data_IF_326374153275
#
_entry.id   IF_326374153275
#
_cell.length_a   1.000
_cell.length_b   1.000
_cell.length_c   1.000
_cell.angle_alpha   90.00
_cell.angle_beta   90.00
_cell.angle_gamma   90.00
#
_symmetry.space_group_name_H-M   'P 1'
#
loop_
_entity.id
_entity.type
_entity.pdbx_description
1 polymer ?
#
# COMPACT_ATOMS: atom_id res chain seq x y z
N UNK A 1 8.67 -7.44 -17.00
CA UNK A 1 9.04 -6.47 -16.49
C UNK A 1 10.39 -5.94 -16.05
N UNK A 2 10.94 -6.63 -15.68
CA UNK A 2 13.13 -6.02 -15.84
C UNK A 2 13.46 -5.43 -16.56
N UNK A 3 13.20 -5.81 -17.77
CA UNK A 3 13.86 -5.10 -19.44
C UNK A 3 12.72 -4.11 -19.26
N UNK A 4 11.65 -3.90 -19.48
CA UNK A 4 10.57 -2.59 -19.49
C UNK A 4 11.23 -1.82 -18.26
N UNK A 5 11.13 -1.98 -17.29
CA UNK A 5 11.82 -1.30 -15.70
C UNK A 5 13.49 -0.24 -16.29
N UNK A 6 14.18 -0.96 -16.68
CA UNK A 6 15.14 -0.81 -17.10
C UNK A 6 15.05 0.15 -18.78
N UNK A 7 14.33 -0.24 -19.43
CA UNK A 7 13.64 1.10 -20.56
C UNK A 7 13.21 2.24 -20.00
N UNK A 8 12.69 2.54 -18.92
CA UNK A 8 11.82 3.47 -18.07
C UNK A 8 12.67 4.05 -17.68
N UNK A 9 13.67 3.68 -16.64
CA UNK A 9 14.96 4.22 -16.28
C UNK A 9 15.63 4.80 -17.12
N UNK A 10 16.24 4.48 -18.47
CA UNK A 10 16.78 5.08 -19.21
C UNK A 10 16.19 5.99 -20.31
N UNK A 11 14.66 6.13 -19.85
CA UNK A 11 13.67 7.21 -20.36
C UNK A 11 14.13 8.27 -19.42
N UNK A 12 14.58 8.15 -18.92
CA UNK A 12 14.78 9.38 -16.99
C UNK A 12 13.57 9.49 -16.43
N UNK A 13 12.71 7.94 -16.63
CA UNK A 13 11.90 7.98 -15.32
C UNK A 13 12.93 7.69 -13.57
N UNK A 14 12.48 8.32 -12.68
CA UNK A 14 13.11 8.39 -11.58
C UNK A 14 12.07 7.35 -10.57
N UNK A 15 10.81 7.20 -11.11
CA UNK A 15 10.02 6.19 -10.13
C UNK A 15 9.42 5.30 -10.89
N UNK A 16 8.86 3.65 -10.47
CA UNK A 16 8.29 2.71 -11.23
C UNK A 16 7.34 1.98 -9.81
N UNK A 17 6.00 1.88 -10.33
CA UNK A 17 4.78 1.97 -9.80
C UNK A 17 4.79 -0.10 -10.28
N UNK A 18 5.05 -0.82 -9.42
CA UNK A 18 4.63 -1.96 -9.71
C UNK A 18 3.33 -2.45 -9.29
N UNK A 19 2.43 -2.44 -10.33
CA UNK A 19 0.35 -3.18 -10.12
C UNK A 19 0.30 -4.34 -10.55
N UNK A 20 -0.37 -4.99 -10.15
CA UNK A 20 -0.98 -6.24 -10.52
C UNK A 20 -2.18 -6.68 -9.86
N UNK A 21 -3.11 -7.44 -10.10
CA UNK A 21 -4.61 -7.79 -9.20
C UNK A 21 -3.75 -8.02 -7.92
N UNK A 22 -2.65 -8.94 -8.04
CA UNK A 22 -1.83 -9.61 -6.83
C UNK A 22 -0.46 -9.55 -7.14
N UNK A 23 0.50 -8.37 -6.46
CA UNK A 23 1.86 -8.39 -7.51
C UNK A 23 2.58 -9.57 -6.09
N UNK A 24 1.80 -10.13 -5.37
CA UNK A 24 3.03 -10.94 -4.36
C UNK A 24 3.03 -12.08 -4.90
N UNK A 25 1.70 -12.62 -5.79
CA UNK A 25 2.33 -13.94 -6.62
C UNK A 25 2.96 -14.19 -8.02
N UNK A 26 3.32 -12.99 -7.74
CA UNK A 26 4.46 -12.82 -9.50
C UNK A 26 4.78 -14.27 -9.62
N UNK A 27 4.73 -15.26 -10.69
CA UNK A 27 5.65 -16.11 -11.49
C UNK A 27 5.26 -17.33 -10.90
N UNK A 28 3.92 -17.58 -10.04
CA UNK A 28 3.15 -18.35 -9.19
C UNK A 28 2.84 -19.30 -11.14
N UNK A 29 2.32 -18.42 -11.93
CA UNK A 29 1.86 -18.91 -13.26
C UNK A 29 3.43 -19.76 -13.92
N UNK A 30 4.46 -19.26 -14.14
CA UNK A 30 5.31 -19.57 -14.86
C UNK A 30 6.24 -20.72 -13.52
N UNK A 31 5.08 -21.03 -12.43
CA UNK A 31 5.83 -22.06 -12.03
C UNK A 31 7.10 -21.79 -11.40
N UNK A 32 7.41 -20.10 -11.03
CA UNK A 32 9.13 -19.70 -10.65
C UNK A 32 10.20 -19.99 -11.43
N UNK A 33 10.33 -19.96 -13.17
CA UNK A 33 10.95 -20.48 -13.53
C UNK A 33 12.11 -19.73 -13.67
N UNK A 34 13.44 -19.74 -13.97
CA UNK A 34 14.79 -19.34 -14.19
C UNK A 34 14.92 -19.06 -15.20
N UNK A 35 15.38 -17.71 -15.26
CA UNK A 35 15.52 -16.42 -16.38
C UNK A 35 16.99 -15.97 -16.04
N UNK A 36 17.37 -15.08 -17.30
CA UNK A 36 18.55 -14.04 -16.83
C UNK A 36 18.23 -12.71 -17.20
N UNK A 37 19.03 -11.94 -16.85
CA UNK A 37 18.68 -10.67 -16.67
C UNK A 37 19.78 -10.01 -16.15
N UNK A 38 20.69 -9.32 -17.36
CA UNK A 38 21.74 -8.47 -17.38
C UNK A 38 22.65 -9.66 -17.13
N UNK A 39 22.97 -11.05 -17.75
CA UNK A 39 23.68 -11.94 -17.40
C UNK A 39 23.47 -12.58 -16.00
N UNK A 40 22.97 -12.15 -15.76
CA UNK A 40 22.41 -12.66 -14.03
C UNK A 40 21.11 -13.62 -14.10
N UNK A 41 21.43 -14.76 -13.12
CA UNK A 41 20.11 -15.74 -13.16
C UNK A 41 18.96 -14.84 -12.61
N UNK A 42 18.13 -14.85 -12.60
CA UNK A 42 17.09 -14.34 -11.78
C UNK A 42 15.87 -15.65 -11.56
N UNK A 43 14.84 -15.68 -10.52
CA UNK A 43 13.67 -16.87 -10.79
C UNK A 43 12.91 -15.30 -10.58
N UNK A 44 11.73 -15.99 -11.58
CA UNK A 44 10.26 -15.65 -11.99
C UNK A 44 9.52 -15.68 -10.14
N UNK A 45 9.97 -15.27 -9.50
CA UNK A 45 9.55 -15.01 -7.64
C UNK A 45 9.41 -13.45 -7.30
N UNK A 46 8.19 -12.79 -6.79
CA UNK A 46 7.89 -11.87 -5.83
C UNK A 46 9.65 -11.16 -5.42
N UNK A 47 10.39 -12.10 -4.56
CA UNK A 47 11.52 -11.47 -3.82
C UNK A 47 12.55 -10.83 -4.57
N UNK A 48 12.95 -11.91 -5.75
CA UNK A 48 13.88 -11.66 -7.00
C UNK A 48 13.45 -10.65 -7.77
N UNK A 49 12.44 -10.46 -7.69
CA UNK A 49 11.91 -9.27 -8.75
C UNK A 49 11.83 -8.15 -8.38
N UNK A 50 11.75 -8.25 -6.96
CA UNK A 50 11.96 -6.63 -6.08
C UNK A 50 13.67 -6.54 -5.86
N UNK A 51 14.28 -7.56 -5.59
CA UNK A 51 15.99 -7.48 -5.70
C UNK A 51 16.25 -6.90 -6.87
N UNK A 52 15.83 -7.39 -8.18
CA UNK A 52 16.58 -6.69 -9.76
C UNK A 52 16.28 -5.83 -9.87
N UNK A 53 14.74 -5.45 -9.24
CA UNK A 53 14.16 -3.84 -9.23
C UNK A 53 15.09 -2.73 -8.50
N UNK A 54 15.42 -3.09 -7.57
CA UNK A 54 15.71 -2.52 -7.03
C UNK A 54 17.58 -2.11 -6.86
N UNK A 55 18.20 -3.07 -7.79
CA UNK A 55 19.32 -2.69 -8.50
C UNK A 55 19.19 -1.55 -9.61
N UNK A 56 18.33 -1.34 -9.91
CA UNK A 56 18.18 0.00 -10.66
C UNK A 56 18.41 1.40 -10.33
N UNK A 57 18.63 1.51 -8.87
CA UNK A 57 18.82 2.54 -8.17
C UNK A 57 17.71 3.88 -8.65
N UNK A 58 15.76 3.55 -8.95
CA UNK A 58 15.19 4.67 -8.84
C UNK A 58 14.31 4.13 -8.02
N UNK A 59 13.06 4.96 -7.63
CA UNK A 59 12.23 4.22 -6.97
C UNK A 59 11.57 3.21 -7.15
N UNK A 60 11.01 2.25 -6.32
CA UNK A 60 10.31 0.77 -6.85
C UNK A 60 9.37 0.92 -5.91
N UNK A 61 7.80 1.36 -5.98
CA UNK A 61 7.09 1.37 -5.40
C UNK A 61 5.92 -0.14 -5.54
N UNK A 62 5.50 -0.63 -4.35
CA UNK A 62 4.59 -1.96 -4.94
C UNK A 62 3.35 -1.38 -4.17
N UNK A 63 2.34 -2.30 -5.56
CA UNK A 63 0.78 -1.94 -4.86
C UNK A 63 0.21 -3.30 -4.92
N UNK A 64 -0.95 -3.58 -4.30
CA UNK A 64 -1.64 -4.60 -4.36
C UNK A 64 -0.84 -5.93 -3.90
N UNK A 65 -0.25 -5.91 -2.72
CA UNK A 65 0.22 -7.18 -2.49
C UNK A 65 -0.04 -7.32 -1.36
N UNK A 66 -0.47 -9.15 -1.26
CA UNK A 66 -1.45 -10.18 0.02
C UNK A 66 -0.42 -10.28 1.13
N UNK A 67 -0.88 -10.52 1.69
CA UNK A 67 0.10 -10.63 3.25
C UNK A 67 0.08 -12.51 2.96
N UNK A 68 0.95 -12.61 1.95
CA UNK A 68 1.86 -14.64 2.10
C UNK A 68 2.87 -14.15 3.34
N UNK A 69 3.09 -15.25 3.65
CA UNK A 69 4.42 -15.15 4.28
C UNK A 69 5.46 -14.86 3.44
N UNK A 70 5.75 -15.44 2.49
CA UNK A 70 7.08 -14.65 1.34
C UNK A 70 7.29 -13.38 1.41
N UNK A 71 6.29 -12.31 1.54
CA UNK A 71 6.13 -11.11 1.89
C UNK A 71 6.94 -10.51 2.86
N UNK A 72 7.24 -11.74 4.13
CA UNK A 72 8.19 -10.72 4.95
C UNK A 72 9.54 -10.72 4.80
N UNK A 73 10.04 -11.06 3.57
CA UNK A 73 11.62 -11.21 2.87
C UNK A 73 11.52 -9.91 2.19
N UNK A 74 10.26 -9.25 1.62
CA UNK A 74 10.66 -8.19 1.07
C UNK A 74 10.79 -7.06 2.07
N UNK A 75 10.53 -7.08 3.14
CA UNK A 75 11.04 -5.82 3.93
C UNK A 75 12.21 -5.52 4.47
N UNK A 76 12.96 -6.77 4.59
CA UNK A 76 14.36 -6.76 4.38
C UNK A 76 14.91 -5.91 3.09
N UNK A 77 14.56 -5.84 2.07
CA UNK A 77 15.13 -5.06 0.78
C UNK A 77 14.45 -3.46 1.18
N UNK A 78 13.35 -3.45 1.50
CA UNK A 78 12.96 -1.66 1.94
C UNK A 78 14.11 -1.65 3.33
N UNK A 79 13.91 -2.20 4.29
CA UNK A 79 15.23 -2.22 5.32
C UNK A 79 16.50 -1.21 4.51
N UNK A 80 16.55 -2.39 3.63
CA UNK A 80 17.98 -1.72 3.02
C UNK A 80 17.86 -0.61 1.75
N UNK A 81 17.26 -0.14 2.00
CA UNK A 81 16.96 1.02 0.73
C UNK A 81 16.84 0.96 -0.64
N UNK A 82 16.82 -0.73 -0.63
CA UNK A 82 17.01 -0.88 -2.07
C UNK A 82 15.50 -0.89 -3.10
N UNK A 83 13.95 -0.94 -2.52
CA UNK A 83 13.39 -0.53 -2.87
C UNK A 83 12.20 0.34 -1.60
N UNK A 84 11.42 1.08 -2.23
CA UNK A 84 10.94 2.10 -1.20
C UNK A 84 10.23 1.27 -0.13
N UNK A 85 10.26 2.05 1.42
CA UNK A 85 9.25 1.82 2.15
C UNK A 85 7.98 1.91 2.49
N UNK A 86 7.43 1.15 1.37
CA UNK A 86 5.64 1.38 0.99
C UNK A 86 5.05 0.02 0.83
N UNK A 87 4.02 -0.45 1.37
CA UNK A 87 3.54 -1.46 1.31
C UNK A 87 2.22 -1.14 1.51
N UNK A 88 1.67 -1.54 0.08
CA UNK A 88 -0.65 -1.33 -0.14
C UNK A 88 -0.91 -2.70 -0.30
N UNK A 89 -1.16 -2.86 0.65
CA UNK A 89 -2.23 -4.52 1.26
C UNK A 89 -3.45 -4.33 1.34
N UNK A 90 -4.14 -4.51 0.58
CA UNK A 90 -5.82 -4.39 0.91
C UNK A 90 -6.36 -5.85 1.77
N UNK A 91 -6.37 -5.16 3.09
CA UNK A 91 -7.06 -6.22 4.55
C UNK A 91 -7.82 -6.52 4.08
N UNK A 92 -9.12 -5.52 3.50
CA UNK A 92 -10.43 -5.57 3.35
C UNK A 92 -11.42 -5.90 4.49
N UNK A 93 -11.28 -6.44 5.61
CA UNK A 93 -11.46 -6.51 7.11
C UNK A 93 -10.28 -6.86 8.07
N UNK A 94 -11.15 -6.81 9.01
CA UNK A 94 -10.18 -7.44 10.68
C UNK A 94 -11.02 -8.57 11.05
N UNK A 95 -12.52 -8.64 10.90
CA UNK A 95 -13.17 -9.62 11.52
C UNK A 95 -12.76 -11.10 10.90
N UNK A 96 -12.29 -12.03 11.72
CA UNK A 96 -11.73 -13.68 11.07
C UNK A 96 -13.27 -14.12 10.56
N UNK A 97 -14.54 -13.97 10.94
CA UNK A 97 -16.23 -14.53 10.46
C UNK A 97 -16.08 -13.66 9.10
N UNK A 98 -15.89 -12.24 8.83
CA UNK A 98 -16.18 -11.63 7.73
C UNK A 98 -15.15 -12.03 6.34
N UNK A 99 -13.63 -12.26 7.15
CA UNK A 99 -12.71 -12.56 5.64
C UNK A 99 -13.03 -13.42 5.46
N UNK A 100 -13.48 -14.84 6.34
CA UNK A 100 -13.93 -15.83 5.75
C UNK A 100 -15.35 -16.28 5.06
N UNK A 101 -15.97 -15.31 5.13
CA UNK A 101 -17.03 -14.84 4.03
C UNK A 101 -16.80 -14.27 2.64
N UNK A 102 -15.59 -13.42 2.95
CA UNK A 102 -14.75 -12.81 1.92
C UNK A 102 -14.03 -13.27 1.41
N UNK A 103 -14.21 -14.86 1.26
CA UNK A 103 -13.12 -16.40 1.17
C UNK A 103 -11.84 -16.15 0.96
N UNK A 104 -11.24 -15.05 2.12
CA UNK A 104 -9.98 -14.25 2.40
C UNK A 104 -9.30 -14.78 4.02
N UNK A 105 -9.46 -15.84 4.14
CA UNK A 105 -8.78 -16.36 5.26
C UNK A 105 -7.51 -15.96 6.22
N UNK A 106 -6.52 -16.10 5.18
CA UNK A 106 -5.01 -16.02 5.34
C UNK A 106 -5.10 -14.21 5.68
N UNK A 107 -6.35 -13.90 5.76
CA UNK A 107 -5.86 -11.92 6.47
C UNK A 107 -6.16 -11.69 8.00
N UNK A 108 -6.76 -12.90 8.19
CA UNK A 108 -6.93 -13.41 9.86
C UNK A 108 -5.61 -13.42 10.68
N UNK A 109 -4.82 -13.96 10.35
CA UNK A 109 -3.68 -14.84 11.06
C UNK A 109 -2.98 -14.05 11.45
N UNK A 110 -2.91 -13.63 12.36
CA UNK A 110 -1.42 -12.81 13.10
C UNK A 110 -0.73 -11.60 12.67
N UNK A 111 -2.09 -10.71 11.75
CA UNK A 111 -1.76 -9.82 10.85
C UNK A 111 -1.35 -8.43 11.74
N UNK A 112 -1.88 -8.21 12.73
CA UNK A 112 -1.06 -7.09 13.82
C UNK A 112 0.34 -8.06 14.31
N UNK A 113 0.97 -8.79 14.86
CA UNK A 113 1.64 -8.95 15.41
C UNK A 113 3.24 -8.86 13.98
N UNK A 114 2.26 -9.32 13.03
CA UNK A 114 2.92 -9.38 12.00
C UNK A 114 3.33 -7.56 11.37
N UNK A 115 2.39 -6.64 11.31
CA UNK A 115 2.60 -5.71 11.14
C UNK A 115 3.59 -4.94 12.55
N UNK A 116 3.83 -5.26 13.60
CA UNK A 116 4.70 -4.93 14.60
C UNK A 116 6.55 -5.32 14.26
N UNK A 117 6.45 -6.61 13.98
CA UNK A 117 7.72 -7.00 13.15
C UNK A 117 8.03 -6.63 11.65
N UNK A 118 7.21 -6.59 11.31
CA UNK A 118 7.81 -5.57 9.95
C UNK A 118 8.30 -3.99 10.21
N UNK A 119 7.70 -3.34 11.27
CA UNK A 119 7.97 -1.95 11.81
C UNK A 119 9.46 -1.76 12.60
N UNK A 120 9.20 -2.76 13.30
CA UNK A 120 11.12 -3.48 14.13
C UNK A 120 11.84 -3.60 12.89
N UNK A 121 11.50 -4.05 11.69
CA UNK A 121 12.76 -4.34 10.27
C UNK A 121 13.02 -3.26 9.87
N UNK A 122 11.61 -2.37 9.65
CA UNK A 122 12.01 -1.26 8.82
C UNK A 122 11.03 0.11 9.42
N UNK A 123 11.47 0.73 10.29
CA UNK A 123 11.00 1.55 11.12
C UNK A 123 10.06 2.96 10.03
N UNK A 124 10.73 3.36 8.65
CA UNK A 124 10.04 4.39 8.30
C UNK A 124 9.07 3.42 7.38
N UNK A 125 8.31 2.28 7.17
CA UNK A 125 7.76 1.29 6.45
C UNK A 125 6.06 2.29 7.01
N UNK A 126 5.45 2.71 5.84
CA UNK A 126 4.61 3.19 5.56
C UNK A 126 3.50 2.10 4.97
N UNK A 127 2.21 1.86 5.45
CA UNK A 127 1.64 0.64 4.98
C UNK A 127 -0.10 1.73 4.36
N UNK A 128 -0.22 1.03 3.72
CA UNK A 128 -1.18 1.44 2.72
C UNK A 128 -2.13 0.50 3.02
N UNK A 129 -3.67 0.61 2.78
CA UNK A 129 -5.12 -0.28 3.00
C UNK A 129 -5.75 0.13 2.37
N UNK A 130 -6.88 -1.29 1.89
CA UNK A 130 -8.14 -0.80 2.00
C UNK A 130 -9.20 -2.13 2.38
N UNK A 131 -10.33 -1.26 3.06
CA UNK A 131 -11.26 -2.04 3.77
C UNK A 131 -12.48 -1.41 2.89
N UNK A 132 -13.66 -2.72 3.44
CA UNK A 132 -15.36 -2.95 2.91
C UNK A 132 -15.58 -2.72 4.67
N UNK A 133 -16.80 -2.31 4.12
CA UNK A 133 -17.99 -2.14 5.30
C UNK A 133 -18.88 -2.53 4.86
N UNK A 134 -19.73 -3.16 5.77
CA UNK A 134 -21.42 -3.31 5.46
C UNK A 134 -21.52 -4.48 4.62
N UNK A 135 -20.01 -5.09 4.14
CA UNK A 135 -20.24 -6.89 4.23
C UNK A 135 -21.81 -7.68 4.12
N UNK A 136 -22.40 -8.51 3.16
CA UNK A 136 -23.05 -9.40 3.67
C UNK A 136 -23.02 -10.29 4.80
N UNK A 137 -24.35 -10.35 5.95
CA UNK A 137 -23.67 -10.95 7.28
C UNK A 137 -22.72 -10.28 8.34
N UNK A 138 -21.86 -8.86 8.25
CA UNK A 138 -21.38 -8.01 8.95
C UNK A 138 -22.48 -7.30 10.34
N UNK A 139 -22.00 -7.69 11.28
CA UNK A 139 -22.62 -7.53 12.43
C UNK A 139 -22.16 -6.13 12.93
N UNK A 140 -22.83 -5.43 14.01
CA UNK A 140 -21.75 -4.77 14.96
C UNK A 140 -20.73 -5.47 15.68
N UNK A 141 -20.69 -6.58 16.37
CA UNK A 141 -19.40 -6.63 16.73
C UNK A 141 -18.20 -7.07 16.00
N UNK A 142 -18.47 -7.41 14.80
CA UNK A 142 -17.07 -7.45 13.12
C UNK A 142 -16.66 -6.13 13.11
N UNK A 143 -18.03 -4.90 12.80
CA UNK A 143 -17.41 -4.01 12.91
C UNK A 143 -16.66 -3.06 13.67
N UNK A 144 -16.63 -3.36 15.12
CA UNK A 144 -16.32 -3.25 16.31
C UNK A 144 -15.18 -4.24 16.67
N UNK A 145 -14.87 -4.84 15.80
CA UNK A 145 -13.30 -5.57 16.03
C UNK A 145 -12.70 -4.69 14.98
N UNK A 146 -13.01 -4.64 13.55
CA UNK A 146 -12.55 -3.90 12.79
C UNK A 146 -12.20 -2.66 13.06
N UNK A 147 -12.57 -1.76 14.23
CA UNK A 147 -12.30 -0.65 14.39
C UNK A 147 -10.96 -0.67 15.61
N UNK A 148 -11.36 -1.68 16.02
CA UNK A 148 -10.52 -2.22 17.50
C UNK A 148 -8.64 -2.35 16.60
N UNK A 149 -9.25 -3.20 15.83
CA UNK A 149 -8.04 -3.58 14.84
C UNK A 149 -7.29 -2.52 14.27
N UNK A 150 -7.90 -1.60 13.60
CA UNK A 150 -7.94 -0.42 13.30
C UNK A 150 -6.65 0.54 13.54
N UNK A 151 -7.38 0.98 15.14
CA UNK A 151 -6.91 1.72 16.36
C UNK A 151 -5.19 0.91 17.01
N UNK A 152 -5.12 -0.41 16.84
CA UNK A 152 -4.02 -1.01 17.47
C UNK A 152 -2.64 -1.12 15.96
N UNK A 153 -3.58 -1.30 14.83
CA UNK A 153 -2.58 -1.27 13.80
C UNK A 153 -2.08 -0.24 13.20
N UNK A 154 -2.27 1.20 13.88
CA UNK A 154 -2.09 2.31 13.05
C UNK A 154 -1.46 2.54 11.85
N UNK A 155 -2.39 2.18 10.82
CA UNK A 155 -2.59 2.44 9.18
C UNK A 155 -2.11 3.52 8.88
N UNK A 156 -1.29 4.03 8.11
CA UNK A 156 -0.64 5.25 7.33
C UNK A 156 -1.58 6.35 6.37
N UNK A 157 -2.09 4.81 5.34
CA UNK A 157 -2.77 5.57 4.71
C UNK A 157 -4.28 4.54 4.23
N UNK A 158 -5.10 4.53 4.77
CA UNK A 158 -6.06 3.88 4.58
C UNK A 158 -7.78 4.31 3.44
N UNK A 159 -7.84 3.38 3.32
CA UNK A 159 -9.36 3.59 2.32
C UNK A 159 -10.37 2.78 2.45
N UNK A 160 -11.82 3.27 2.80
CA UNK A 160 -12.45 2.50 3.07
C UNK A 160 -14.07 2.64 1.84
N UNK A 161 -14.32 1.63 1.75
CA UNK A 161 -15.74 1.26 0.43
C UNK A 161 -16.79 1.03 1.45
N UNK A 162 -18.41 1.11 0.84
CA UNK A 162 -19.19 0.69 1.77
C UNK A 162 -19.25 -0.83 0.26
N UNK A 163 -19.99 -1.79 1.16
CA UNK A 163 -20.14 -2.92 0.48
C UNK A 163 -21.16 -2.95 -0.81
N UNK A 164 -20.93 -2.80 -2.47
CA UNK A 164 -21.79 -2.74 -3.13
C UNK A 164 -22.15 -4.15 -4.42
N UNK A 165 -23.11 -4.49 -4.13
CA UNK A 165 -23.29 -5.43 -4.70
C UNK A 165 -22.86 -5.57 -6.61
N UNK A 166 -22.10 -6.22 -6.88
CA UNK A 166 -21.71 -6.22 -8.66
C UNK A 166 -22.49 -7.62 -8.94
N UNK A 167 -22.69 -7.67 -10.42
CA UNK A 167 -23.49 -8.63 -11.03
C UNK A 167 -22.83 -10.15 -10.94
N UNK A 168 -23.18 -10.74 -10.97
CA UNK A 168 -22.07 -12.01 -11.09
C UNK A 168 -21.51 -12.60 -9.74
N UNK A 169 -21.75 -11.48 -8.75
CA UNK A 169 -20.11 -11.57 -7.62
C UNK A 169 -21.12 -12.84 -6.64
N UNK A 170 -20.51 -13.90 -6.48
CA UNK A 170 -21.23 -15.00 -5.06
C UNK A 170 -21.67 -14.46 -3.79
N UNK A 171 -21.21 -13.40 -3.53
CA UNK A 171 -21.55 -12.52 -2.02
C UNK A 171 -22.69 -12.21 -2.49
N UNK A 172 -23.77 -11.58 -3.17
CA UNK A 172 -25.04 -11.21 -3.16
C UNK A 172 -25.90 -12.45 -2.90
N UNK A 173 -25.30 -13.13 -3.20
CA UNK A 173 -26.00 -14.68 -2.78
C UNK A 173 -26.14 -14.92 -1.16
N UNK A 174 -25.17 -14.44 -0.53
CA UNK A 174 -24.95 -14.28 1.14
C UNK A 174 -26.32 -13.55 1.80
N UNK A 175 -26.83 -14.28 2.63
CA UNK A 175 -27.64 -13.67 3.78
C UNK A 175 -27.29 -12.71 4.79
N UNK A 176 -28.41 -11.67 4.95
CA UNK A 176 -28.19 -10.63 6.15
C UNK A 176 -27.55 -9.40 5.44
N UNK A 177 -27.80 -9.10 4.13
CA UNK A 177 -27.89 -7.24 3.82
C UNK A 177 -27.52 -6.68 4.84
N UNK A 178 -26.84 -5.58 4.81
CA UNK A 178 -26.64 -4.90 5.74
C UNK A 178 -27.21 -3.79 5.02
N UNK A 179 -28.44 -2.67 5.64
CA UNK A 179 -29.04 -1.60 5.00
C UNK A 179 -27.71 -0.72 4.73
N UNK A 180 -28.28 0.14 3.65
CA UNK A 180 -27.45 1.39 3.19
C UNK A 180 -27.11 2.40 4.15
N UNK A 181 -28.39 2.85 4.86
CA UNK A 181 -28.25 4.06 6.02
C UNK A 181 -26.75 3.40 7.21
N UNK A 182 -27.24 1.77 7.67
CA UNK A 182 -26.05 1.25 8.66
C UNK A 182 -24.50 1.31 7.54
N UNK A 183 -24.62 0.53 6.19
CA UNK A 183 -23.31 0.95 5.49
C UNK A 183 -22.67 2.15 5.74
N UNK A 184 -23.31 3.52 5.25
CA UNK A 184 -22.96 4.76 5.22
C UNK A 184 -22.32 5.10 7.02
N UNK A 185 -23.31 4.83 8.34
CA UNK A 185 -22.76 4.97 9.49
C UNK A 185 -21.38 4.48 9.97
N UNK A 186 -21.00 3.13 9.48
CA UNK A 186 -20.29 2.68 9.54
C UNK A 186 -19.21 3.08 9.06
N UNK A 187 -19.21 3.02 7.68
CA UNK A 187 -17.78 3.86 6.84
C UNK A 187 -17.55 5.15 7.73
N UNK A 188 -18.65 6.44 7.93
CA UNK A 188 -17.97 7.46 8.61
C UNK A 188 -17.79 7.27 10.06
N UNK A 189 -17.61 6.35 10.74
CA UNK A 189 -17.27 6.14 12.14
C UNK A 189 -16.25 5.46 12.02
N UNK A 190 -15.58 4.47 10.57
CA UNK A 190 -13.91 4.03 10.17
C UNK A 190 -13.31 5.40 9.31
N UNK A 191 -13.68 6.14 9.16
CA UNK A 191 -12.99 7.17 8.75
C UNK A 191 -13.21 8.42 9.80
N UNK A 192 -13.46 8.56 10.50
CA UNK A 192 -13.44 9.25 11.75
C UNK A 192 -12.39 9.09 12.56
N UNK A 193 -12.43 7.38 12.71
CA UNK A 193 -11.09 6.81 13.44
C UNK A 193 -9.76 6.77 12.95
N UNK A 194 -9.49 6.59 11.52
CA UNK A 194 -8.85 6.88 10.67
C UNK A 194 -8.18 8.41 10.41
N UNK A 195 -9.10 9.28 10.21
CA UNK A 195 -8.48 10.95 10.19
C UNK A 195 -7.66 10.73 11.77
N UNK A 196 -7.87 10.27 12.52
CA UNK A 196 -7.74 10.97 14.06
C UNK A 196 -6.26 10.02 13.65
N UNK A 197 -5.58 8.91 13.25
CA UNK A 197 -4.68 8.28 13.17
C UNK A 197 -3.75 8.64 12.14
N UNK A 198 -4.14 9.33 11.31
CA UNK A 198 -3.55 9.88 10.02
C UNK A 198 -3.62 10.97 10.80
N UNK A 199 -4.19 11.98 11.12
CA UNK A 199 -3.64 13.61 11.59
C UNK A 199 -2.36 13.23 12.71
N UNK A 200 -2.40 12.06 13.69
CA UNK A 200 -1.15 11.69 15.07
C UNK A 200 -0.30 11.43 14.25
N UNK A 201 -0.21 10.87 12.92
CA UNK A 201 1.05 10.31 12.22
C UNK A 201 1.60 11.45 11.68
N UNK A 202 1.10 12.57 10.89
CA UNK A 202 1.48 13.67 10.11
C UNK A 202 2.10 14.78 11.00
N UNK A 203 1.47 14.60 12.09
CA UNK A 203 2.19 15.49 13.70
C UNK A 203 3.66 15.35 13.68
N UNK A 204 3.70 13.81 13.94
CA UNK A 204 5.17 13.23 14.00
C UNK A 204 6.05 13.74 13.03
N UNK A 205 5.38 13.98 12.05
CA UNK A 205 6.90 13.82 10.72
C UNK A 205 7.45 15.69 10.65
N UNK A 206 6.54 16.56 11.62
CA UNK A 206 6.59 17.91 11.44
C UNK A 206 8.51 18.17 12.18
N UNK A 207 9.34 18.63 11.53
CA UNK A 207 10.71 18.81 11.69
C UNK A 207 11.57 17.65 11.10
N UNK A 208 10.93 16.67 10.51
CA UNK A 208 11.82 15.63 9.66
C UNK A 208 12.50 16.31 8.61
N UNK A 209 13.34 15.37 8.29
CA UNK A 209 13.93 15.97 6.71
C UNK A 209 13.24 14.97 5.66
N UNK A 210 12.64 14.40 4.72
CA UNK A 210 12.45 14.00 3.76
C UNK A 210 13.19 13.98 2.25
N UNK A 211 13.52 13.42 1.71
CA UNK A 211 13.29 13.14 0.01
C UNK A 211 12.50 13.00 -0.85
N UNK A 212 11.78 14.02 -1.81
CA UNK A 212 10.93 14.29 -2.46
C UNK A 212 10.98 14.12 -3.80
N UNK A 213 10.07 13.95 -4.85
CA UNK A 213 10.19 13.42 -6.00
C UNK A 213 9.19 14.75 -6.77
N UNK A 214 9.94 15.86 -7.20
CA UNK A 214 9.22 16.80 -7.56
C UNK A 214 8.80 16.49 -9.27
N UNK A 215 6.95 16.60 -9.05
CA UNK A 215 6.07 16.67 -9.81
C UNK A 215 5.84 17.65 -11.05
N UNK A 216 5.68 18.80 -9.99
CA UNK A 216 5.87 20.01 -11.21
C UNK A 216 5.79 21.60 -10.20
N UNK A 217 5.71 22.33 -10.92
CA UNK A 217 6.38 23.67 -10.68
C UNK A 217 5.26 24.62 -10.78
N UNK A 218 4.45 24.87 -9.75
CA UNK A 218 3.19 25.99 -10.09
C UNK A 218 3.75 27.36 -10.34
N UNK A 219 3.28 27.69 -11.77
CA UNK A 219 3.71 28.87 -12.18
C UNK A 219 2.91 30.31 -11.57
N UNK A 220 2.58 30.19 -10.79
CA UNK A 220 2.20 31.22 -10.23
C UNK A 220 2.55 32.06 -8.58
N UNK A 221 3.08 30.77 -8.10
CA UNK A 221 3.71 30.90 -6.91
C UNK A 221 4.72 29.93 -7.00
N UNK A 222 5.61 30.32 -5.96
CA UNK A 222 7.50 29.64 -5.86
C UNK A 222 7.27 28.14 -4.76
N UNK A 223 6.52 27.59 -5.24
CA UNK A 223 6.08 26.42 -5.11
C UNK A 223 6.05 25.36 -5.51
N UNK A 224 6.96 24.27 -5.29
CA UNK A 224 6.80 22.85 -6.36
C UNK A 224 6.29 21.67 -5.52
N UNK A 225 4.89 21.15 -6.59
CA UNK A 225 3.96 20.02 -5.64
C UNK A 225 5.15 18.45 -5.82
N UNK A 226 5.06 18.33 -5.28
CA UNK A 226 5.76 16.71 -5.31
C UNK A 226 5.20 15.60 -3.92
N UNK A 227 6.17 14.43 -4.28
CA UNK A 227 5.71 13.68 -3.39
C UNK A 227 6.98 12.56 -2.68
N UNK A 228 6.43 11.96 -1.46
CA UNK A 228 7.65 11.36 -0.82
C UNK A 228 7.58 10.28 -0.60
N UNK A 229 8.68 9.39 -0.15
CA UNK A 229 7.96 7.54 -0.43
C UNK A 229 6.96 7.06 0.03
N UNK A 230 6.42 7.98 1.02
CA UNK A 230 5.30 7.55 1.75
C UNK A 230 3.67 7.99 1.09
N UNK A 231 4.34 8.61 0.16
CA UNK A 231 2.40 9.15 -1.04
C UNK A 231 2.96 8.65 -2.01
N UNK A 232 1.75 7.77 -2.49
CA UNK A 232 1.79 7.10 -4.00
C UNK A 232 1.49 8.43 -4.82
N UNK A 233 1.99 8.58 -6.04
CA UNK A 233 1.36 9.75 -7.02
C UNK A 233 0.34 9.78 -7.35
N UNK A 234 -0.18 10.63 -7.71
CA UNK A 234 -1.56 10.62 -7.83
C UNK A 234 -2.73 9.97 -7.08
N UNK A 235 -2.75 9.33 -5.99
CA UNK A 235 -3.30 8.69 -5.11
C UNK A 235 -3.30 9.34 -3.44
N UNK A 236 -2.37 9.61 -3.64
CA UNK A 236 -2.27 10.65 -1.63
C UNK A 236 -2.12 12.18 -2.04
N UNK A 237 -2.08 13.17 -0.70
CA UNK A 237 -1.83 14.05 -0.14
C UNK A 237 -0.37 14.61 -0.98
N UNK A 238 -0.27 15.59 -1.53
CA UNK A 238 0.89 16.08 -1.94
C UNK A 238 1.86 16.76 -1.30
N UNK A 239 3.20 16.69 -1.09
CA UNK A 239 3.97 17.57 -0.80
C UNK A 239 4.50 18.89 -0.98
N UNK A 240 4.60 19.56 -0.31
CA UNK A 240 4.58 21.75 -1.03
C UNK A 240 5.33 21.74 -0.70
N UNK A 241 6.71 22.26 -1.33
CA UNK A 241 8.03 22.75 -1.00
C UNK A 241 7.96 24.21 -1.39
N UNK A 242 8.09 24.59 -0.32
CA UNK A 242 8.08 26.46 -0.37
C UNK A 242 9.36 27.10 -0.63
N UNK A 243 9.70 28.27 -1.03
CA UNK A 243 11.02 28.58 -1.04
C UNK A 243 11.80 28.01 -2.19
N UNK A 244 11.19 27.96 -3.25
CA UNK A 244 12.14 27.14 -4.03
C UNK A 244 13.23 28.33 -4.77
N UNK A 245 12.92 29.16 -4.81
CA UNK A 245 14.19 30.16 -5.53
C UNK A 245 15.39 30.42 -4.57
N UNK A 246 15.42 29.77 -3.65
CA UNK A 246 16.76 29.39 -2.66
C UNK A 246 17.30 28.04 -3.19
N UNK A 247 16.32 27.15 -3.79
CA UNK A 247 17.16 25.26 -4.23
C UNK A 247 17.24 25.06 -5.37
N UNK A 248 18.00 24.50 -5.59
CA UNK A 248 18.40 24.32 -7.02
C UNK A 248 17.37 22.84 -7.69
N UNK A 249 16.79 22.95 -7.76
CA UNK A 249 15.08 21.68 -8.15
C UNK A 249 16.32 21.29 -9.50
N UNK A 250 16.99 20.00 -9.66
CA UNK A 250 16.96 19.09 -10.35
C UNK A 250 15.71 18.75 -11.13
N UNK A 251 15.32 18.91 -12.03
CA UNK A 251 14.34 18.23 -12.76
C UNK A 251 14.66 16.57 -12.89
N UNK A 252 13.43 16.33 -12.52
CA UNK A 252 13.99 14.48 -12.15
C UNK A 252 13.70 13.65 -13.87
#
# INVERSE_FOLDING_TARGET
>A
VLDEAAALKRAGVKEVLVISQDTSAYGVDTKYKLDFWNGQPVKTKFYDMCEALGQLGIWVRLHYVYPYPHVDAVIDLMAQGKILPYLDIPFQHASPRILKLMKRPAHSENTLERLKLWREKCPELVIRSTFVVGFPGETEEDFQILLDWLKEAQLDRVGCFTYSPVEGATANDLPDHVPEEIKQERYERFMEVQQEISAAKLQKRIGQTMTVLVDSLEEEFPVAVAHSYADAPEIHGNVFVEDIDKIVIKAG
#
